data_IF_369355711561
#
_entry.id   IF_369355711561
#
_cell.length_a   1.000
_cell.length_b   1.000
_cell.length_c   1.000
_cell.angle_alpha   90.00
_cell.angle_beta   90.00
_cell.angle_gamma   90.00
#
_symmetry.space_group_name_H-M   'P 1'
#
loop_
_entity.id
_entity.type
_entity.pdbx_description
1 polymer ?
#
# COMPACT_ATOMS: atom_id res chain seq x y z
N UNK A 1 -18.18 59.66 -6.01
CA UNK A 1 -17.64 58.54 -5.80
C UNK A 1 -17.29 58.15 -7.01
N UNK A 2 -15.77 58.29 -7.41
CA UNK A 2 -15.02 58.55 -9.13
C UNK A 2 -14.34 56.57 -9.21
N UNK A 3 -14.82 56.66 -10.41
CA UNK A 3 -14.64 55.10 -10.91
C UNK A 3 -13.01 54.19 -10.74
N UNK A 4 -11.94 55.24 -10.59
CA UNK A 4 -10.83 55.01 -9.93
C UNK A 4 -10.72 53.78 -9.10
N UNK A 5 -11.18 53.84 -8.07
CA UNK A 5 -11.21 52.48 -6.68
C UNK A 5 -11.78 51.34 -6.95
N UNK A 6 -12.64 50.97 -8.31
CA UNK A 6 -13.14 49.78 -8.66
C UNK A 6 -12.03 48.72 -9.60
N UNK A 7 -10.78 49.67 -10.04
CA UNK A 7 -9.95 48.84 -10.72
C UNK A 7 -8.71 48.33 -9.96
N UNK A 8 -8.82 48.42 -8.81
CA UNK A 8 -7.63 47.93 -7.81
C UNK A 8 -8.29 46.25 -6.89
N UNK A 9 -9.36 46.20 -6.96
CA UNK A 9 -9.73 44.53 -6.70
C UNK A 9 -9.65 43.68 -7.44
N UNK A 10 -9.25 43.83 -8.94
CA UNK A 10 -8.89 42.83 -9.52
C UNK A 10 -7.55 43.19 -10.61
N UNK A 11 -6.80 43.48 -10.03
CA UNK A 11 -5.15 43.21 -10.87
C UNK A 11 -4.88 41.49 -11.08
N UNK A 12 -5.44 41.80 -12.52
CA UNK A 12 -4.90 40.90 -13.64
C UNK A 12 -3.70 40.19 -13.55
N UNK A 13 -3.03 39.44 -13.09
CA UNK A 13 -1.34 38.64 -12.90
C UNK A 13 -0.69 39.45 -13.97
N UNK A 14 -0.07 40.09 -13.83
CA UNK A 14 1.29 40.19 -15.39
C UNK A 14 2.06 39.12 -15.69
N UNK A 15 2.29 39.49 -17.13
CA UNK A 15 2.90 37.88 -17.89
C UNK A 15 4.14 37.48 -17.03
N UNK A 16 4.80 38.11 -16.15
CA UNK A 16 5.69 37.56 -15.75
C UNK A 16 5.35 36.83 -14.40
N UNK A 17 4.66 37.32 -13.55
CA UNK A 17 3.71 36.74 -12.51
C UNK A 17 3.18 35.48 -12.65
N UNK A 18 2.66 35.30 -14.14
CA UNK A 18 2.12 33.97 -14.66
C UNK A 18 3.05 33.52 -15.31
N UNK A 19 4.47 33.66 -15.41
CA UNK A 19 5.34 32.68 -16.31
C UNK A 19 5.87 32.34 -15.02
N UNK A 20 6.28 32.88 -13.48
CA UNK A 20 6.64 32.16 -12.53
C UNK A 20 5.67 31.12 -11.31
N UNK A 21 4.61 31.53 -11.88
CA UNK A 21 3.26 30.81 -10.82
C UNK A 21 3.30 29.57 -11.95
N UNK A 22 3.01 29.81 -12.89
CA UNK A 22 3.46 27.99 -14.11
C UNK A 22 4.86 27.28 -13.66
N UNK A 23 6.19 28.03 -13.42
CA UNK A 23 7.15 27.43 -13.48
C UNK A 23 6.79 26.82 -11.64
N UNK A 24 6.44 26.88 -10.91
CA UNK A 24 6.07 26.91 -9.46
C UNK A 24 5.38 25.62 -9.88
N UNK A 25 4.01 25.88 -10.33
CA UNK A 25 3.38 24.99 -10.56
C UNK A 25 3.72 23.36 -11.17
N UNK A 26 4.00 23.79 -12.41
CA UNK A 26 5.05 22.39 -13.02
C UNK A 26 6.21 21.77 -12.53
N UNK A 27 6.78 22.22 -11.38
CA UNK A 27 7.66 22.25 -10.67
C UNK A 27 6.96 20.91 -9.13
N UNK A 28 6.00 21.70 -8.94
CA UNK A 28 4.89 21.17 -7.72
C UNK A 28 4.38 19.54 -8.22
N UNK A 29 3.93 19.78 -9.15
CA UNK A 29 3.14 18.12 -10.13
C UNK A 29 4.61 17.16 -10.40
N UNK A 30 5.55 17.31 -10.65
CA UNK A 30 6.47 16.90 -11.19
C UNK A 30 7.23 16.07 -9.75
N UNK A 31 7.77 16.86 -9.15
CA UNK A 31 7.90 16.30 -6.96
C UNK A 31 7.00 15.44 -7.06
N UNK A 32 5.42 15.56 -7.08
CA UNK A 32 4.50 14.66 -6.49
C UNK A 32 4.31 13.43 -7.39
N UNK A 33 4.44 13.63 -8.32
CA UNK A 33 4.60 12.19 -9.56
C UNK A 33 5.82 11.47 -9.01
N UNK A 34 7.12 11.86 -8.79
CA UNK A 34 8.30 11.28 -7.91
C UNK A 34 7.93 11.08 -6.34
N UNK A 35 6.91 11.76 -5.70
CA UNK A 35 6.97 11.15 -4.53
C UNK A 35 6.11 9.69 -4.46
N UNK A 36 4.89 9.82 -5.64
CA UNK A 36 3.46 8.76 -5.34
C UNK A 36 4.89 7.77 -5.81
N UNK A 37 5.55 7.71 -6.86
CA UNK A 37 6.27 6.49 -7.55
C UNK A 37 7.37 6.24 -6.50
N UNK A 38 8.34 6.50 -5.50
CA UNK A 38 8.82 6.54 -4.74
C UNK A 38 8.27 5.82 -3.48
N UNK A 39 6.88 6.49 -3.22
CA UNK A 39 6.17 5.44 -1.98
C UNK A 39 5.74 4.62 -1.82
N UNK A 40 5.11 4.36 -3.82
CA UNK A 40 4.40 3.14 -4.14
C UNK A 40 5.39 1.82 -4.62
N UNK A 41 6.44 2.50 -5.09
CA UNK A 41 7.42 1.47 -5.44
C UNK A 41 8.06 0.43 -3.82
N UNK A 42 8.11 1.67 -2.54
CA UNK A 42 8.42 0.92 -1.26
C UNK A 42 7.31 0.17 -0.71
N UNK A 43 6.47 0.29 -0.93
CA UNK A 43 5.24 -0.33 -0.99
C UNK A 43 4.15 0.12 0.20
N UNK A 44 4.12 1.13 -0.41
CA UNK A 44 2.99 2.01 1.25
C UNK A 44 1.91 2.25 0.38
N UNK A 45 0.99 1.62 1.60
CA UNK A 45 -0.81 1.78 1.03
C UNK A 45 -1.23 3.14 0.45
N UNK A 46 -2.24 3.14 -0.60
CA UNK A 46 -2.01 4.39 -1.27
C UNK A 46 -3.12 5.22 -0.41
N UNK A 47 -3.88 4.96 0.88
CA UNK A 47 -4.21 5.82 2.16
C UNK A 47 -3.42 6.68 2.02
N UNK A 48 -1.67 5.84 2.57
CA UNK A 48 -1.38 7.07 2.99
C UNK A 48 -0.64 7.67 1.80
N UNK A 49 -0.05 7.27 1.22
CA UNK A 49 0.15 8.05 0.02
C UNK A 49 -0.76 9.02 -0.50
N UNK A 50 -1.76 9.27 0.10
CA UNK A 50 -3.03 10.36 -0.89
C UNK A 50 -2.91 11.34 0.44
N UNK A 51 -2.32 10.85 1.94
CA UNK A 51 -2.28 11.90 3.16
C UNK A 51 -1.02 12.76 3.02
N UNK A 52 -0.02 12.25 2.36
CA UNK A 52 1.61 12.45 2.51
C UNK A 52 1.28 13.37 0.99
N UNK A 53 0.57 13.19 -0.22
CA UNK A 53 0.26 13.94 -1.12
C UNK A 53 -0.13 15.01 -0.71
N UNK A 54 -1.36 15.47 -0.10
CA UNK A 54 -1.72 16.27 0.44
C UNK A 54 -1.02 17.14 1.28
N UNK A 55 -0.09 16.50 2.26
CA UNK A 55 0.40 17.62 3.29
C UNK A 55 1.77 17.89 2.57
N UNK A 56 2.28 17.27 1.22
CA UNK A 56 2.76 18.28 0.64
C UNK A 56 2.41 19.33 -0.07
N UNK A 57 1.25 19.40 -0.32
CA UNK A 57 0.61 20.57 -0.79
C UNK A 57 0.32 21.91 0.30
N UNK A 58 0.24 21.49 1.58
CA UNK A 58 0.56 22.29 2.15
C UNK A 58 1.57 22.96 2.80
N UNK A 59 2.59 22.07 2.66
CA UNK A 59 4.29 22.56 2.89
C UNK A 59 4.55 23.50 2.11
N UNK A 60 4.08 23.87 0.76
CA UNK A 60 4.47 24.54 -0.82
C UNK A 60 3.24 25.79 -0.44
N UNK A 61 2.78 26.12 1.05
CA UNK A 61 1.27 27.27 0.51
C UNK A 61 0.66 27.32 -0.73
N UNK A 62 0.62 26.26 -1.08
CA UNK A 62 0.27 26.04 -2.59
C UNK A 62 -1.36 24.86 -2.48
N UNK A 63 -2.75 25.66 -1.95
CA UNK A 63 -3.69 24.95 -1.99
C UNK A 63 -3.90 23.79 -3.12
N UNK A 64 -4.47 22.70 -2.28
CA UNK A 64 -4.91 21.42 -3.27
C UNK A 64 -5.72 21.74 -4.39
N UNK A 65 -6.55 22.94 -4.10
CA UNK A 65 -7.55 23.58 -4.79
C UNK A 65 -6.96 24.07 -6.08
N UNK A 66 -6.13 25.38 -5.62
CA UNK A 66 -5.21 25.99 -6.82
C UNK A 66 -4.86 24.98 -7.68
N UNK A 67 -4.37 23.92 -7.40
CA UNK A 67 -3.29 22.96 -8.31
C UNK A 67 -4.28 22.08 -8.94
N UNK A 68 -5.64 22.12 -8.35
CA UNK A 68 -6.79 20.82 -9.06
C UNK A 68 -6.77 22.31 -10.26
N UNK A 69 -7.43 23.33 -10.11
CA UNK A 69 -8.11 24.30 -11.09
C UNK A 69 -6.85 24.45 -12.01
N UNK A 70 -5.60 24.77 -11.76
CA UNK A 70 -4.48 25.02 -12.52
C UNK A 70 -4.60 23.32 -13.84
N UNK A 71 -4.65 22.06 -13.07
CA UNK A 71 -4.10 21.33 -13.58
C UNK A 71 -5.21 21.06 -14.91
N UNK A 72 -6.43 21.27 -14.48
CA UNK A 72 -7.34 21.17 -15.11
C UNK A 72 -7.48 22.06 -16.35
N UNK A 73 -6.73 23.20 -16.55
CA UNK A 73 -6.62 23.85 -17.47
C UNK A 73 -5.15 23.32 -18.13
N UNK A 74 -4.56 22.72 -17.72
CA UNK A 74 -2.78 22.62 -18.35
C UNK A 74 -2.93 21.03 -18.15
N UNK A 75 -3.56 20.87 -19.26
CA UNK A 75 -3.34 19.11 -19.74
C UNK A 75 -2.38 18.73 -20.61
N UNK A 76 -0.95 19.92 -20.76
CA UNK A 76 -0.06 19.60 -22.01
C UNK A 76 0.88 18.07 -21.69
N UNK A 77 1.26 18.25 -20.68
CA UNK A 77 2.35 17.02 -20.37
C UNK A 77 1.28 15.66 -19.31
N UNK A 78 2.67 14.88 -19.58
CA UNK A 78 1.83 13.45 -18.94
C UNK A 78 1.61 13.36 -17.43
N UNK A 79 2.63 14.23 -16.72
CA UNK A 79 2.86 13.97 -15.32
C UNK A 79 1.68 14.98 -15.06
N UNK A 80 0.71 16.30 -15.52
CA UNK A 80 -0.20 16.54 -15.31
C UNK A 80 -1.28 15.88 -15.66
N UNK A 81 -1.33 15.23 -16.80
CA UNK A 81 -2.66 14.74 -17.10
C UNK A 81 -2.83 13.58 -15.85
N UNK A 82 -2.02 13.18 -15.09
CA UNK A 82 -2.33 11.62 -14.55
C UNK A 82 -2.62 12.15 -13.20
N UNK A 83 -1.99 13.23 -12.40
CA UNK A 83 -2.26 13.91 -11.56
C UNK A 83 -3.55 14.26 -10.85
N UNK A 84 -3.65 15.11 -12.92
CA UNK A 84 -5.31 15.38 -12.37
C UNK A 84 -6.63 14.20 -12.22
N UNK A 85 -6.22 13.25 -13.36
CA UNK A 85 -6.58 11.41 -12.90
C UNK A 85 -6.45 11.10 -11.63
N UNK A 86 -5.47 11.07 -10.71
CA UNK A 86 -5.33 10.91 -9.02
C UNK A 86 -6.47 11.56 -8.59
N UNK A 87 -6.59 12.63 -8.77
CA UNK A 87 -7.03 13.67 -7.67
C UNK A 87 -8.79 13.41 -8.32
N UNK A 88 -9.07 12.87 -9.26
CA UNK A 88 -10.66 12.07 -9.57
C UNK A 88 -10.76 10.95 -9.14
N UNK A 89 -9.74 10.34 -9.02
CA UNK A 89 -9.75 8.85 -8.45
C UNK A 89 -9.94 8.45 -7.30
N UNK A 90 -9.01 9.98 -6.48
CA UNK A 90 -8.62 9.36 -5.00
C UNK A 90 -9.71 10.68 -3.89
N UNK A 91 -10.86 11.34 -4.80
CA UNK A 91 -11.55 12.68 -4.08
C UNK A 91 -10.27 13.83 -3.48
N UNK A 92 -9.73 13.89 -4.38
CA UNK A 92 -9.00 15.29 -3.86
C UNK A 92 -9.73 16.68 -4.50
N UNK A 93 -10.20 17.31 -3.52
CA UNK A 93 -10.75 18.75 -3.75
C UNK A 93 -11.93 18.64 -4.97
N UNK A 94 -12.68 17.34 -5.20
CA UNK A 94 -13.26 17.45 -6.28
C UNK A 94 -14.12 16.07 -5.55
N UNK A 95 -15.49 15.77 -6.53
CA UNK A 95 -16.52 14.23 -6.49
C UNK A 95 -16.00 13.74 -7.13
N UNK A 96 -16.30 12.11 -6.42
CA UNK A 96 -15.29 10.91 -7.26
C UNK A 96 -15.46 10.89 -8.60
N UNK A 97 -14.98 10.99 -9.45
CA UNK A 97 -15.15 10.71 -10.70
C UNK A 97 -14.54 9.71 -11.95
N UNK A 98 -14.49 8.19 -11.41
CA UNK A 98 -14.02 7.25 -11.93
C UNK A 98 -13.59 6.71 -13.65
N UNK A 99 -14.85 7.54 -14.52
CA UNK A 99 -15.05 7.67 -15.36
C UNK A 99 -13.72 8.69 -16.04
N UNK A 100 -13.72 9.78 -15.48
CA UNK A 100 -12.86 10.69 -15.72
C UNK A 100 -11.42 10.43 -15.24
N UNK A 101 -11.20 10.27 -14.59
CA UNK A 101 -10.02 9.37 -14.26
C UNK A 101 -9.10 8.58 -14.67
N UNK A 102 -10.61 7.58 -15.23
CA UNK A 102 -10.13 6.57 -16.47
C UNK A 102 -9.41 7.28 -17.46
N UNK A 103 -10.04 7.71 -18.19
CA UNK A 103 -9.83 8.54 -19.44
C UNK A 103 -8.25 9.20 -19.54
N UNK A 104 -8.43 10.00 -18.23
CA UNK A 104 -7.05 10.95 -17.95
C UNK A 104 -5.60 10.03 -17.97
N UNK A 105 -6.16 8.85 -17.05
CA UNK A 105 -5.04 7.31 -17.34
C UNK A 105 -4.90 6.86 -18.37
N UNK A 106 -5.98 6.73 -19.00
CA UNK A 106 -5.62 6.21 -20.51
C UNK A 106 -4.50 7.54 -21.24
N UNK A 107 -5.27 8.37 -21.54
CA UNK A 107 -4.02 9.28 -22.01
C UNK A 107 -3.16 9.62 -21.78
N UNK A 108 -2.74 9.89 -19.98
CA UNK A 108 -1.14 9.95 -19.75
C UNK A 108 -0.76 8.79 -20.39
N UNK A 109 -1.18 7.50 -19.87
CA UNK A 109 -0.30 6.19 -20.43
C UNK A 109 0.28 5.51 -21.80
N UNK A 110 -0.71 6.53 -22.29
CA UNK A 110 -0.47 6.94 -24.32
C UNK A 110 0.86 7.68 -24.23
N UNK A 111 1.13 8.68 -23.37
CA UNK A 111 2.18 8.96 -23.21
C UNK A 111 3.58 8.81 -22.74
N UNK A 112 3.41 7.30 -22.17
CA UNK A 112 4.05 6.62 -21.47
C UNK A 112 4.54 7.04 -20.37
N UNK A 113 3.31 7.93 -19.67
CA UNK A 113 3.48 7.69 -17.71
C UNK A 113 3.28 6.35 -17.22
N UNK A 114 4.32 6.11 -16.21
CA UNK A 114 4.50 4.76 -15.64
C UNK A 114 3.51 4.43 -14.42
N UNK A 115 3.09 5.77 -14.05
CA UNK A 115 1.95 5.40 -12.65
C UNK A 115 0.21 5.54 -13.49
N UNK A 116 0.39 6.10 -14.80
CA UNK A 116 -1.40 5.89 -15.70
C UNK A 116 -1.24 4.74 -15.84
N UNK A 117 -0.06 3.98 -16.54
CA UNK A 117 0.05 2.52 -17.24
C UNK A 117 -0.73 1.84 -15.37
N UNK A 118 -0.10 2.38 -14.42
CA UNK A 118 -0.05 1.15 -13.26
C UNK A 118 -1.96 1.30 -13.08
N UNK A 119 -1.89 2.95 -12.81
CA UNK A 119 -3.58 3.06 -12.72
C UNK A 119 -4.63 2.80 -13.79
N UNK A 120 -4.44 2.97 -15.24
CA UNK A 120 -4.80 1.89 -16.22
C UNK A 120 -5.58 0.23 -15.67
N UNK A 121 -4.33 -0.37 -15.11
CA UNK A 121 -4.26 -1.48 -14.78
C UNK A 121 -5.31 -1.99 -13.37
N UNK A 122 -5.15 -1.17 -12.62
CA UNK A 122 -6.19 -0.83 -11.38
C UNK A 122 -7.61 -0.89 -11.67
N UNK A 123 -7.84 0.28 -12.37
CA UNK A 123 -9.10 0.31 -13.28
C UNK A 123 -9.93 -0.82 -13.54
N UNK A 124 -9.12 -1.38 -14.69
CA UNK A 124 -9.65 -3.07 -14.99
C UNK A 124 -9.71 -3.61 -13.55
N UNK A 125 -8.88 -3.98 -12.90
CA UNK A 125 -9.11 -4.80 -11.67
C UNK A 125 -10.36 -4.78 -11.04
N UNK A 126 -10.67 -3.54 -10.86
CA UNK A 126 -11.67 -2.92 -9.96
C UNK A 126 -12.93 -2.88 -10.77
N UNK A 127 -13.05 -2.31 -12.00
CA UNK A 127 -14.27 -1.75 -12.82
C UNK A 127 -13.86 -0.13 -12.40
N UNK A 128 -13.24 0.52 -11.77
CA UNK A 128 -13.12 1.61 -11.91
C UNK A 128 -13.09 2.70 -12.85
N UNK A 129 -14.51 3.41 -13.94
CA UNK A 129 -14.93 4.00 -14.64
C UNK A 129 -14.46 2.84 -16.46
N UNK A 130 -14.59 1.76 -15.73
CA UNK A 130 -14.58 0.64 -16.70
C UNK A 130 -15.38 -0.82 -16.59
N UNK A 131 -14.89 -1.52 -17.46
CA UNK A 131 -15.42 -2.89 -16.75
C UNK A 131 -14.69 -3.67 -15.95
N UNK A 132 -14.53 -4.62 -15.61
CA UNK A 132 -13.46 -5.27 -14.93
C UNK A 132 -12.68 -6.15 -16.35
N UNK A 133 -11.65 -6.11 -16.12
CA UNK A 133 -11.17 -6.83 -17.18
C UNK A 133 -9.70 -7.17 -16.70
N UNK A 134 -9.36 -9.36 -16.11
CA UNK A 134 -8.57 -9.47 -15.43
C UNK A 134 -7.25 -9.43 -16.58
N UNK A 135 -7.62 -10.33 -17.77
CA UNK A 135 -6.41 -10.04 -18.95
C UNK A 135 -5.89 -9.05 -19.13
N UNK A 136 -6.38 -7.56 -19.46
CA UNK A 136 -5.85 -6.12 -19.68
C UNK A 136 -5.13 -6.02 -18.14
N UNK A 137 -5.54 -6.18 -16.98
CA UNK A 137 -4.72 -5.88 -15.75
C UNK A 137 -3.90 -6.02 -15.80
N UNK A 138 -3.37 -7.43 -16.18
CA UNK A 138 -2.01 -8.42 -16.21
C UNK A 138 -1.44 -7.71 -17.42
N UNK A 139 -1.95 -7.17 -18.21
CA UNK A 139 -1.21 -6.78 -19.36
C UNK A 139 -0.49 -5.87 -18.84
N UNK A 140 -1.29 -4.66 -18.46
CA UNK A 140 -0.70 -3.73 -17.55
C UNK A 140 0.06 -3.43 -16.45
N UNK A 141 -0.04 -4.31 -15.87
CA UNK A 141 0.67 -4.75 -14.43
C UNK A 141 2.20 -5.35 -14.85
N UNK A 142 2.07 -6.41 -15.98
CA UNK A 142 3.17 -6.94 -16.55
C UNK A 142 4.17 -5.22 -17.08
N UNK A 143 3.38 -4.30 -18.06
CA UNK A 143 4.29 -3.64 -18.88
C UNK A 143 5.14 -2.24 -18.16
N UNK A 144 4.80 -2.21 -16.58
CA UNK A 144 4.86 -1.66 -15.84
C UNK A 144 6.38 -2.58 -14.82
N UNK A 145 5.88 -3.44 -14.80
CA UNK A 145 6.63 -4.24 -13.87
C UNK A 145 8.28 -4.60 -14.86
N UNK A 146 8.21 -4.55 -15.94
CA UNK A 146 9.47 -5.10 -17.19
C UNK A 146 9.68 -2.99 -17.28
N UNK A 147 9.32 -2.19 -16.91
CA UNK A 147 9.90 -0.81 -16.75
C UNK A 147 10.55 -1.11 -15.04
N UNK A 148 10.58 -1.99 -14.67
CA UNK A 148 11.36 -1.78 -12.96
C UNK A 148 10.22 -1.32 -11.85
N UNK A 149 8.93 -0.98 -12.24
CA UNK A 149 8.13 -0.74 -11.43
C UNK A 149 7.54 -1.40 -10.44
N UNK A 150 8.05 -1.77 -9.17
CA UNK A 150 7.85 -2.84 -8.11
C UNK A 150 6.95 -3.01 -7.72
N UNK A 151 6.18 -2.26 -7.74
CA UNK A 151 4.35 -2.62 -7.39
C UNK A 151 3.43 -3.31 -8.43
N UNK A 152 4.12 -2.93 -9.78
CA UNK A 152 3.86 -3.92 -10.73
C UNK A 152 4.21 -5.15 -10.82
N UNK A 153 5.48 -5.18 -10.13
CA UNK A 153 6.32 -6.70 -10.34
C UNK A 153 5.54 -7.43 -9.19
N UNK A 154 5.08 -6.78 -7.98
CA UNK A 154 4.30 -7.57 -7.15
C UNK A 154 3.09 -7.45 -7.79
N UNK A 155 2.15 -6.75 -7.94
CA UNK A 155 1.34 -7.31 -8.82
C UNK A 155 0.62 -8.42 -9.69
N UNK A 156 1.63 -8.29 -10.75
CA UNK A 156 2.08 -9.35 -11.58
C UNK A 156 2.12 -10.61 -11.03
N UNK A 157 3.04 -10.65 -10.06
CA UNK A 157 3.32 -12.14 -8.86
C UNK A 157 2.35 -12.30 -8.31
N UNK A 158 1.27 -11.70 -7.53
CA UNK A 158 -0.12 -11.92 -7.38
C UNK A 158 -0.70 -12.59 -8.60
N UNK A 159 -1.23 -12.11 -9.39
CA UNK A 159 -1.61 -12.49 -10.28
C UNK A 159 -1.58 -14.22 -10.91
N UNK A 160 -0.31 -14.03 -11.27
CA UNK A 160 0.67 -15.37 -11.56
C UNK A 160 0.64 -16.57 -10.47
N UNK A 161 0.71 -16.06 -8.83
CA UNK A 161 0.55 -17.22 -7.60
C UNK A 161 -1.02 -17.69 -7.46
N UNK A 162 -1.67 -16.67 -7.94
CA UNK A 162 -3.28 -17.22 -7.77
C UNK A 162 -3.94 -17.75 -9.44
N UNK A 163 -3.24 -17.67 -10.41
CA UNK A 163 -3.81 -17.63 -11.43
C UNK A 163 -5.40 -16.89 -12.19
N UNK A 164 -5.29 -15.49 -11.64
CA UNK A 164 -6.43 -14.34 -12.01
C UNK A 164 -6.24 -14.28 -13.42
N UNK A 165 -7.16 -14.50 -14.58
CA UNK A 165 -7.20 -14.59 -15.90
C UNK A 165 -6.81 -15.67 -16.40
N UNK A 166 -5.27 -16.34 -15.73
CA UNK A 166 -4.51 -16.74 -16.62
C UNK A 166 -4.23 -18.28 -15.76
N UNK A 167 -3.50 -19.28 -16.06
CA UNK A 167 -2.95 -20.60 -15.43
C UNK A 167 -1.97 -20.06 -14.55
N UNK A 168 -2.10 -20.42 -13.17
CA UNK A 168 -1.43 -20.06 -12.00
C UNK A 168 -0.15 -20.99 -12.41
N UNK A 169 1.12 -20.16 -11.81
CA UNK A 169 2.14 -19.94 -12.40
C UNK A 169 3.29 -19.41 -10.83
N UNK A 170 3.26 -20.31 -10.58
CA UNK A 170 4.35 -20.17 -9.11
C UNK A 170 6.11 -19.50 -9.39
N UNK A 171 6.48 -20.37 -10.51
CA UNK A 171 7.60 -19.77 -10.73
C UNK A 171 7.74 -18.44 -11.45
N UNK A 172 7.18 -17.82 -12.04
CA UNK A 172 6.85 -16.40 -12.48
C UNK A 172 6.28 -15.70 -11.43
N UNK A 173 5.40 -15.83 -10.58
CA UNK A 173 4.92 -15.52 -9.13
C UNK A 173 6.44 -15.67 -8.26
N UNK A 174 7.22 -15.92 -7.87
CA UNK A 174 8.21 -16.25 -7.93
C UNK A 174 9.68 -15.09 -7.87
N UNK A 175 9.68 -15.49 -9.20
CA UNK A 175 10.57 -14.07 -10.46
C UNK A 175 9.96 -12.96 -9.64
N UNK A 176 8.48 -12.51 -10.11
CA UNK A 176 8.16 -11.29 -9.93
C UNK A 176 8.40 -10.54 -8.68
N UNK A 177 8.40 -11.52 -7.55
CA UNK A 177 8.02 -11.08 -6.10
C UNK A 177 9.81 -10.90 -5.65
N UNK A 178 10.85 -11.73 -6.68
CA UNK A 178 12.38 -11.67 -6.35
C UNK A 178 12.80 -10.27 -6.72
N UNK A 179 11.99 -9.88 -7.78
CA UNK A 179 12.14 -8.33 -8.73
C UNK A 179 11.88 -7.59 -7.67
N UNK A 180 10.60 -7.64 -7.21
CA UNK A 180 10.29 -6.71 -6.24
C UNK A 180 10.94 -6.43 -5.10
N UNK A 181 11.08 -7.17 -4.37
CA UNK A 181 11.89 -7.44 -3.16
C UNK A 181 13.42 -6.46 -3.50
N UNK A 182 14.02 -7.07 -4.43
CA UNK A 182 15.41 -6.29 -5.00
C UNK A 182 15.33 -4.82 -5.05
N UNK A 183 14.35 -4.22 -5.73
CA UNK A 183 13.53 -3.34 -5.75
C UNK A 183 13.07 -2.23 -4.46
N UNK A 184 13.40 -3.23 -3.28
CA UNK A 184 12.91 -2.07 -1.94
C UNK A 184 11.55 -2.21 -1.63
N UNK A 185 10.67 -3.43 -2.58
CA UNK A 185 9.45 -3.22 -1.96
C UNK A 185 8.63 -4.42 -0.72
N UNK A 186 8.22 -3.39 0.08
CA UNK A 186 8.73 -4.38 1.94
C UNK A 186 7.00 -5.37 1.39
N UNK A 187 6.36 -5.04 0.64
CA UNK A 187 5.12 -6.57 0.74
C UNK A 187 5.90 -7.39 -0.11
N UNK A 188 6.51 -7.28 -0.99
CA UNK A 188 7.42 -8.43 -2.42
C UNK A 188 8.22 -8.74 -1.17
N UNK A 189 9.08 -7.95 -0.34
CA UNK A 189 9.96 -8.99 0.28
C UNK A 189 8.82 -10.28 1.43
N UNK A 190 8.08 -9.63 1.56
CA UNK A 190 7.39 -10.51 2.82
C UNK A 190 6.42 -11.70 2.13
N UNK A 191 6.18 -11.36 1.07
CA UNK A 191 5.80 -12.69 -0.56
C UNK A 191 6.92 -13.57 -0.95
N UNK A 192 8.19 -13.25 -1.06
CA UNK A 192 9.31 -14.09 -1.38
C UNK A 192 9.72 -14.50 -0.19
N UNK A 193 9.73 -14.32 1.16
CA UNK A 193 9.29 -14.79 2.48
C UNK A 193 8.44 -16.07 2.56
N UNK A 194 7.34 -15.53 1.99
CA UNK A 194 6.22 -17.12 2.17
C UNK A 194 6.49 -18.13 0.97
N UNK A 195 7.14 -17.59 -0.50
CA UNK A 195 7.81 -18.44 -1.66
C UNK A 195 8.63 -19.27 -0.66
N UNK A 196 9.85 -18.95 -0.17
CA UNK A 196 10.81 -19.86 0.62
C UNK A 196 10.43 -20.83 1.75
N UNK A 197 9.59 -19.96 2.61
CA UNK A 197 9.21 -20.60 3.47
C UNK A 197 8.10 -22.22 3.17
N UNK A 198 7.44 -21.96 1.83
CA UNK A 198 6.35 -22.66 1.45
C UNK A 198 7.01 -23.59 0.52
N UNK A 199 8.19 -23.23 0.38
CA UNK A 199 8.37 -23.90 -1.29
C UNK A 199 7.22 -23.39 -2.85
N UNK A 200 7.48 -22.22 -2.77
CA UNK A 200 6.35 -22.03 -3.50
C UNK A 200 7.23 -21.25 -4.88
N UNK A 201 7.55 -21.77 -6.25
CA UNK A 201 8.14 -21.28 -7.24
C UNK A 201 9.73 -21.29 -7.46
N UNK A 202 10.31 -21.85 -6.03
CA UNK A 202 11.60 -22.28 -5.30
C UNK A 202 11.85 -23.26 -4.48
N UNK A 203 12.92 -23.62 -3.70
CA UNK A 203 13.10 -24.75 -2.75
C UNK A 203 13.18 -24.01 -1.47
N UNK A 204 12.29 -25.02 -0.69
CA UNK A 204 12.49 -24.07 0.53
C UNK A 204 13.59 -23.54 1.15
N UNK A 205 14.07 -22.60 1.60
CA UNK A 205 15.26 -22.17 2.28
C UNK A 205 14.60 -21.16 3.48
N UNK A 206 14.65 -21.65 4.71
CA UNK A 206 14.15 -21.26 6.08
C UNK A 206 15.10 -20.06 6.66
N UNK A 207 16.36 -19.99 6.12
CA UNK A 207 17.41 -19.25 6.21
C UNK A 207 16.97 -17.74 5.44
N UNK A 208 16.38 -17.90 4.18
CA UNK A 208 15.90 -16.87 3.39
C UNK A 208 14.65 -16.29 3.82
N UNK A 209 13.64 -16.98 4.22
CA UNK A 209 12.69 -16.67 4.93
C UNK A 209 12.11 -15.79 5.76
N UNK A 210 13.67 -16.02 7.10
CA UNK A 210 13.57 -15.59 8.11
C UNK A 210 14.22 -14.45 8.04
N UNK A 211 15.61 -13.92 7.31
CA UNK A 211 16.17 -12.47 7.10
C UNK A 211 14.94 -11.37 5.82
N UNK A 212 13.98 -12.27 4.72
CA UNK A 212 13.16 -11.73 4.19
C UNK A 212 12.03 -10.55 5.14
N UNK A 213 11.66 -11.94 6.01
CA UNK A 213 10.46 -11.28 7.10
C UNK A 213 11.35 -10.29 7.91
N UNK A 214 12.39 -9.99 8.40
CA UNK A 214 12.58 -9.61 9.46
C UNK A 214 13.18 -8.07 8.60
N UNK A 215 13.48 -8.03 6.86
CA UNK A 215 14.16 -6.84 6.37
C UNK A 215 12.37 -6.49 6.24
N UNK A 216 11.52 -6.83 5.91
CA UNK A 216 10.08 -6.55 5.70
C UNK A 216 9.63 -5.84 6.68
N UNK A 217 10.16 -6.61 8.64
CA UNK A 217 9.29 -6.21 9.58
C UNK A 217 10.64 -4.62 10.08
N UNK A 218 11.57 -4.42 9.66
CA UNK A 218 12.69 -3.69 9.78
C UNK A 218 11.80 -2.16 9.57
N UNK A 219 11.20 -2.24 8.17
CA UNK A 219 10.18 -1.22 7.55
C UNK A 219 8.84 -1.05 7.87
N UNK A 220 8.41 -1.55 9.36
CA UNK A 220 7.26 -1.15 9.91
C UNK A 220 6.34 -2.45 9.31
N UNK A 221 6.34 -3.27 7.87
CA UNK A 221 5.04 -3.90 7.31
C UNK A 221 4.87 -5.00 8.09
N UNK A 222 3.13 -5.07 9.04
CA UNK A 222 2.45 -5.40 10.07
C UNK A 222 3.18 -7.27 9.66
N UNK A 223 2.07 -7.36 8.42
CA UNK A 223 2.76 -8.86 7.95
C UNK A 223 3.74 -9.78 8.29
N UNK A 224 5.11 -8.93 7.72
CA UNK A 224 6.66 -9.06 7.94
C UNK A 224 6.76 -8.99 9.44
N UNK A 225 6.36 -8.32 10.35
CA UNK A 225 6.42 -8.44 11.76
C UNK A 225 5.75 -10.12 12.18
N UNK A 226 4.38 -9.78 11.89
CA UNK A 226 4.05 -11.14 12.63
C UNK A 226 4.49 -12.46 12.08
N UNK A 227 5.49 -12.74 10.49
CA UNK A 227 6.45 -13.59 10.33
C UNK A 227 7.38 -13.56 11.49
N UNK A 228 7.95 -12.41 11.43
CA UNK A 228 9.58 -12.58 11.90
C UNK A 228 9.35 -13.36 13.62
N UNK A 229 7.35 -12.44 14.09
CA UNK A 229 7.30 -13.67 15.67
C UNK A 229 7.08 -15.00 15.05
N UNK A 230 6.32 -15.39 14.12
CA UNK A 230 6.76 -16.44 14.07
C UNK A 230 7.80 -17.49 13.57
N UNK A 231 8.58 -16.87 13.17
CA UNK A 231 9.95 -17.58 13.11
C UNK A 231 10.53 -17.75 14.49
N UNK A 232 10.86 -16.94 15.30
CA UNK A 232 10.94 -16.79 16.57
C UNK A 232 10.34 -18.37 17.38
N UNK A 233 8.86 -18.03 17.17
CA UNK A 233 8.16 -19.01 17.64
C UNK A 233 7.97 -20.68 17.34
N UNK A 234 8.76 -20.67 16.12
CA UNK A 234 9.24 -22.16 15.78
C UNK A 234 10.36 -22.07 15.28
N UNK A 235 11.65 -21.70 15.07
CA UNK A 235 12.44 -21.56 15.10
C UNK A 235 12.90 -21.77 13.71
N UNK A 236 12.49 -20.89 12.74
CA UNK A 236 12.01 -20.88 11.22
C UNK A 236 13.59 -20.28 10.99
N UNK A 237 14.28 -20.53 10.08
CA UNK A 237 15.90 -20.04 10.05
C UNK A 237 16.60 -19.09 11.44
N UNK A 238 15.83 -19.45 12.80
CA UNK A 238 16.20 -18.80 13.73
C UNK A 238 16.63 -19.80 14.96
N UNK A 239 16.93 -19.91 15.63
CA UNK A 239 16.62 -20.59 17.31
C UNK A 239 15.12 -19.73 18.07
N UNK A 240 14.35 -21.18 18.26
CA UNK A 240 13.44 -20.80 19.28
C UNK A 240 13.38 -19.83 20.27
N UNK A 241 13.12 -18.67 20.16
CA UNK A 241 13.18 -17.54 21.17
C UNK A 241 11.16 -16.68 21.30
N UNK A 242 10.85 -17.25 22.11
CA UNK A 242 9.58 -16.99 22.81
C UNK A 242 9.58 -15.50 22.89
N UNK A 243 9.85 -15.03 23.77
CA UNK A 243 10.22 -13.55 24.20
C UNK A 243 10.26 -12.52 22.60
N UNK A 244 10.99 -12.75 21.60
CA UNK A 244 11.18 -11.89 20.58
C UNK A 244 10.12 -12.42 20.23
N UNK A 245 9.42 -13.63 19.72
CA UNK A 245 8.18 -13.68 19.14
C UNK A 245 7.38 -13.09 19.59
N UNK A 246 6.87 -12.87 21.22
CA UNK A 246 6.08 -11.93 21.84
C UNK A 246 6.32 -10.50 21.56
N UNK A 247 7.61 -10.06 21.73
CA UNK A 247 7.89 -8.23 21.15
C UNK A 247 7.08 -8.19 20.02
N UNK A 248 7.32 -9.11 18.41
CA UNK A 248 7.04 -9.12 17.17
C UNK A 248 5.60 -8.97 17.48
N UNK A 249 4.88 -10.41 18.05
CA UNK A 249 3.54 -9.97 18.10
C UNK A 249 2.97 -9.15 18.76
N UNK A 250 3.35 -8.56 19.50
CA UNK A 250 3.11 -7.22 20.07
C UNK A 250 2.66 -5.97 19.33
N UNK A 251 4.11 -5.84 18.69
CA UNK A 251 4.34 -4.59 17.48
C UNK A 251 3.22 -4.88 16.51
N UNK A 252 3.23 -5.52 16.27
CA UNK A 252 2.07 -6.24 14.82
C UNK A 252 0.74 -5.85 15.37
N UNK A 253 0.49 -6.50 16.64
CA UNK A 253 -0.62 -6.09 17.01
C UNK A 253 -1.48 -4.77 17.40
N UNK A 254 -0.45 -3.61 17.61
CA UNK A 254 -0.51 -2.23 18.02
C UNK A 254 -0.34 -1.88 16.66
N UNK A 255 -0.21 -2.26 15.33
CA UNK A 255 -0.32 -2.01 14.21
C UNK A 255 -1.63 -2.29 13.72
N UNK A 256 -2.34 -2.89 14.50
CA UNK A 256 -3.61 -3.40 13.49
C UNK A 256 -4.20 -5.04 13.32
N UNK A 257 -2.90 -5.88 13.66
CA UNK A 257 -2.96 -7.61 13.06
C UNK A 257 -3.90 -7.90 13.68
N UNK A 258 -4.74 -8.48 13.46
CA UNK A 258 -5.95 -9.20 14.05
C UNK A 258 -5.18 -10.45 14.18
N UNK A 259 -4.26 -11.38 12.97
CA UNK A 259 -3.59 -12.80 13.51
C UNK A 259 -2.50 -12.01 15.18
N UNK A 260 -1.76 -11.13 14.40
CA UNK A 260 -1.41 -10.83 15.81
C UNK A 260 -1.96 -10.46 17.26
N UNK A 261 -2.86 -10.03 17.24
CA UNK A 261 -3.55 -9.80 18.17
C UNK A 261 -4.42 -11.36 18.72
N UNK A 262 -4.80 -11.98 17.94
CA UNK A 262 -5.14 -13.53 18.39
C UNK A 262 -3.57 -13.99 18.94
N UNK A 263 -2.55 -14.00 18.26
CA UNK A 263 -1.45 -14.70 19.22
C UNK A 263 -0.46 -14.13 20.40
N UNK A 264 -0.72 -13.16 20.29
CA UNK A 264 -0.72 -12.38 21.74
C UNK A 264 -1.70 -13.10 22.96
N UNK A 265 -2.89 -13.21 22.42
CA UNK A 265 -3.86 -13.54 23.38
C UNK A 265 -3.37 -15.46 23.57
N UNK A 266 -2.70 -15.93 22.74
CA UNK A 266 -2.20 -17.34 23.18
C UNK A 266 -1.13 -17.44 24.23
N UNK A 267 -0.12 -16.61 23.71
CA UNK A 267 0.86 -16.09 24.42
C UNK A 267 0.50 -15.91 26.13
N UNK A 268 -0.28 -14.86 26.45
CA UNK A 268 -0.94 -14.48 27.55
C UNK A 268 -1.75 -15.60 27.94
N UNK A 269 -2.41 -16.16 27.44
CA UNK A 269 -3.25 -17.44 27.71
C UNK A 269 -2.19 -18.23 28.28
N UNK A 270 -1.41 -18.86 27.64
CA UNK A 270 -0.19 -20.07 28.19
C UNK A 270 0.94 -19.79 28.83
N UNK A 271 1.41 -18.54 29.22
CA UNK A 271 2.19 -17.85 29.36
C UNK A 271 3.39 -18.49 29.38
N UNK A 272 3.41 -18.41 27.93
CA UNK A 272 5.20 -19.42 26.89
C UNK A 272 5.69 -17.88 26.60
N UNK A 273 7.00 -18.08 26.91
CA UNK A 273 7.73 -16.61 26.86
C UNK A 273 7.57 -15.35 27.97
N UNK A 274 6.17 -15.60 28.57
CA UNK A 274 6.19 -14.51 29.14
C UNK A 274 5.25 -14.70 30.41
N UNK A 275 4.77 -14.04 31.52
CA UNK A 275 4.09 -14.16 32.82
C UNK A 275 2.37 -14.00 32.13
N UNK A 276 1.81 -15.19 32.65
CA UNK A 276 0.60 -15.51 32.09
C UNK A 276 -0.36 -14.09 32.80
N UNK A 277 -1.55 -14.20 31.96
CA UNK A 277 -2.52 -12.93 32.53
C UNK A 277 -3.69 -13.20 31.63
N UNK A 278 -4.96 -13.93 32.68
CA UNK A 278 -6.05 -14.18 31.36
C UNK A 278 -6.57 -12.28 31.08
N UNK A 279 -6.44 -11.75 31.55
CA UNK A 279 -7.14 -10.94 31.45
C UNK A 279 -6.66 -10.23 30.27
N UNK A 280 -5.40 -10.29 30.44
CA UNK A 280 -4.71 -9.62 29.13
C UNK A 280 -4.99 -10.30 27.51
N UNK A 281 -5.39 -11.55 27.74
CA UNK A 281 -5.68 -12.50 27.25
C UNK A 281 -7.05 -12.73 26.49
N UNK A 282 -7.60 -11.95 26.47
CA UNK A 282 -9.50 -12.21 26.88
C UNK A 282 -9.14 -10.49 26.05
N UNK A 283 -8.74 -9.39 26.52
CA UNK A 283 -8.21 -8.21 26.23
C UNK A 283 -7.94 -8.44 24.45
N UNK A 284 -6.61 -8.81 24.05
CA UNK A 284 -6.37 -8.89 23.19
C UNK A 284 -7.18 -10.43 21.72
N UNK A 285 -8.00 -11.05 22.69
CA UNK A 285 -8.78 -11.85 21.31
C UNK A 285 -10.00 -10.87 21.28
N UNK A 286 -10.44 -10.26 22.51
CA UNK A 286 -11.46 -9.26 21.83
C UNK A 286 -11.39 -8.66 20.40
N UNK A 287 -9.91 -7.69 20.99
CA UNK A 287 -9.68 -7.03 19.80
C UNK A 287 -9.65 -7.78 18.34
N UNK A 288 -9.10 -8.96 18.08
CA UNK A 288 -8.74 -9.52 17.41
C UNK A 288 -9.98 -9.99 16.57
N UNK A 289 -11.08 -10.52 17.80
CA UNK A 289 -12.38 -10.64 17.47
C UNK A 289 -13.82 -9.68 16.22
N UNK A 290 -13.58 -8.45 17.55
CA UNK A 290 -14.07 -7.51 16.48
C UNK A 290 -13.67 -7.08 15.38
N UNK A 291 -12.49 -7.66 14.49
CA UNK A 291 -11.70 -7.19 13.35
C UNK A 291 -12.35 -8.78 12.77
N UNK A 292 -13.29 -9.43 12.98
CA UNK A 292 -14.08 -10.90 12.54
C UNK A 292 -12.91 -12.01 12.46
N UNK A 293 -12.06 -11.91 12.73
CA UNK A 293 -11.18 -13.34 13.41
C UNK A 293 -11.80 -15.10 13.95
N UNK A 294 -11.90 -15.69 13.12
CA UNK A 294 -12.85 -16.66 13.56
C UNK A 294 -12.45 -17.14 14.94
N UNK A 295 -10.64 -17.67 14.97
CA UNK A 295 -10.35 -18.64 15.73
C UNK A 295 -10.58 -17.29 17.32
N UNK A 296 -9.91 -16.40 17.35
CA UNK A 296 -10.01 -14.82 18.59
C UNK A 296 -11.80 -15.65 19.14
N UNK A 297 -13.15 -15.38 18.26
CA UNK A 297 -13.92 -15.49 18.32
C UNK A 297 -14.29 -16.79 19.23
N UNK A 298 -13.96 -18.03 18.66
CA UNK A 298 -14.18 -19.59 19.37
C UNK A 298 -13.10 -19.48 20.54
N UNK A 299 -12.04 -18.88 20.79
CA UNK A 299 -11.27 -18.80 22.19
C UNK A 299 -11.85 -17.50 23.31
N UNK A 300 -12.41 -17.03 22.71
CA UNK A 300 -13.47 -15.58 24.00
C UNK A 300 -14.84 -17.05 24.36
N UNK A 301 -15.61 -17.56 23.36
CA UNK A 301 -16.71 -17.99 23.76
C UNK A 301 -16.30 -19.32 24.99
N UNK A 302 -14.97 -20.14 24.59
CA UNK A 302 -15.13 -21.04 25.33
C UNK A 302 -14.05 -20.50 26.99
N UNK A 303 -13.47 -19.28 27.28
CA UNK A 303 -12.98 -18.40 27.87
C UNK A 303 -14.16 -17.86 28.86
N UNK A 304 -15.20 -17.84 28.48
CA UNK A 304 -16.54 -17.36 28.56
C UNK A 304 -16.96 -18.94 29.28
N UNK A 305 -16.74 -19.60 29.02
CA UNK A 305 -17.98 -20.63 29.37
C UNK A 305 -17.01 -21.22 30.70
N UNK A 306 -15.71 -21.36 30.33
CA UNK A 306 -14.81 -21.94 31.57
C UNK A 306 -15.28 -20.80 33.09
N UNK A 307 -14.83 -19.02 32.99
CA UNK A 307 -15.33 -18.48 33.63
C UNK A 307 -16.85 -19.17 34.40
N UNK A 308 -17.87 -19.36 33.63
CA UNK A 308 -19.23 -18.90 34.02
C UNK A 308 -19.35 -20.34 34.87
N UNK A 309 -18.77 -21.19 34.98
CA UNK A 309 -18.77 -22.62 35.40
C UNK A 309 -17.97 -22.79 36.31
N UNK A 310 -17.22 -21.83 37.02
CA UNK A 310 -16.53 -21.62 38.16
C UNK A 310 -17.24 -20.61 39.19
#
# INVERSE_FOLDING_TARGET
MNTKEIEDIMAVPNEQEKLSAKKVFNRVVDETNDLIFKLANKGIEWKLIKKEVIEYFNNYNTNSQEIYNWLSNNQNNSNSIFLLGYFNYFEIETSENNEKAFKLFINASEKNHILAQFFVGECYKNGNGTIKNEKLTLEYFEKVADRNYAIGQLEAGYFYKNGIGIKKDLKKAFYWYKKAANNGNIIAMHNLGNCYLHGEGAEKDYNKAFELFKKSAEENYFRGITMLGYCYERGIGTKIDKQKAFESYQKSANLGSLVAQYNVGIMYESGKGITKDINKAIYWYEQSAKQGYQDAQNKLEILQKKINNL
#
